data_IF_574210447036
#
_entry.id   IF_574210447036
#
_cell.length_a   1.000
_cell.length_b   1.000
_cell.length_c   1.000
_cell.angle_alpha   90.00
_cell.angle_beta   90.00
_cell.angle_gamma   90.00
#
_symmetry.space_group_name_H-M   'P 1'
#
loop_
_entity.id
_entity.type
_entity.pdbx_description
1 polymer ?
#
# COMPACT_ATOMS: atom_id res chain seq x y z
N UNK A 1 0.92 -17.05 9.69
CA UNK A 1 2.34 -16.34 9.32
C UNK A 1 3.44 -17.61 8.21
N UNK A 2 3.53 -16.81 7.49
CA UNK A 2 5.16 -17.50 6.49
C UNK A 2 6.18 -17.39 7.20
N UNK A 3 6.69 -17.75 7.02
CA UNK A 3 7.96 -17.60 7.01
C UNK A 3 8.84 -17.92 5.48
N UNK A 4 9.88 -16.68 4.95
CA UNK A 4 10.20 -16.41 3.79
C UNK A 4 11.84 -15.91 3.91
N UNK A 5 12.42 -17.17 3.81
CA UNK A 5 14.03 -16.56 4.19
C UNK A 5 14.41 -16.34 5.23
N UNK A 6 13.53 -16.62 6.31
CA UNK A 6 13.82 -16.61 7.58
C UNK A 6 13.03 -15.27 8.42
N UNK A 7 11.91 -14.47 7.60
CA UNK A 7 11.52 -13.43 8.01
C UNK A 7 9.81 -13.92 7.77
N UNK A 8 9.05 -13.59 8.56
CA UNK A 8 7.57 -13.83 9.19
C UNK A 8 6.98 -12.97 8.04
N UNK A 9 5.72 -13.20 7.56
CA UNK A 9 5.17 -12.97 6.59
C UNK A 9 3.81 -13.21 6.94
N UNK A 10 3.06 -12.16 7.20
CA UNK A 10 1.10 -12.30 7.25
C UNK A 10 0.15 -13.09 6.16
N UNK A 11 -0.14 -13.79 6.02
CA UNK A 11 -1.37 -14.70 5.04
C UNK A 11 -2.15 -14.11 4.79
N UNK A 12 -2.71 -12.96 5.78
CA UNK A 12 -4.12 -12.78 5.53
C UNK A 12 -4.69 -12.10 5.14
N UNK A 13 -5.78 -11.31 4.87
CA UNK A 13 -6.27 -9.96 4.38
C UNK A 13 -6.50 -8.88 5.63
N UNK A 14 -5.95 -8.00 5.15
CA UNK A 14 -5.73 -6.74 6.15
C UNK A 14 -6.54 -6.03 5.62
N UNK A 15 -7.80 -5.76 6.83
CA UNK A 15 -9.06 -5.28 6.54
C UNK A 15 -9.52 -4.04 8.12
N UNK A 16 -9.81 -3.01 8.02
CA UNK A 16 -10.27 -1.89 9.27
C UNK A 16 -8.67 -2.31 9.95
N UNK A 17 -7.82 -1.89 9.88
CA UNK A 17 -6.42 -2.77 10.50
C UNK A 17 -6.37 -4.07 11.23
N UNK A 18 -6.75 -5.03 10.91
CA UNK A 18 -6.94 -6.46 11.50
C UNK A 18 -6.88 -6.98 10.40
N UNK A 19 -6.29 -8.29 10.90
CA UNK A 19 -5.54 -9.07 9.76
C UNK A 19 -6.78 -10.69 9.58
N UNK A 20 -7.42 -10.60 8.64
CA UNK A 20 -8.52 -11.24 8.72
C UNK A 20 -8.10 -12.84 7.43
N UNK A 21 -8.33 -14.01 8.37
CA UNK A 21 -8.59 -15.16 7.77
C UNK A 21 -9.48 -15.68 6.99
N UNK A 22 -9.05 -15.96 5.51
CA UNK A 22 -9.75 -16.48 4.67
C UNK A 22 -10.24 -17.78 4.61
N UNK A 23 -11.08 -18.64 4.25
CA UNK A 23 -11.65 -20.11 3.83
C UNK A 23 -10.86 -21.04 2.51
N UNK A 24 -10.62 -20.39 1.52
CA UNK A 24 -9.95 -20.89 0.50
C UNK A 24 -8.93 -20.25 0.23
N UNK A 25 -7.69 -21.26 -0.40
CA UNK A 25 -6.37 -20.85 -0.32
C UNK A 25 -5.86 -21.45 -1.88
N UNK A 26 -4.29 -20.38 -2.20
CA UNK A 26 -3.55 -21.07 -3.41
C UNK A 26 -2.32 -20.84 -2.86
N UNK A 27 -1.43 -22.12 -3.23
CA UNK A 27 -0.25 -21.95 -3.03
C UNK A 27 0.81 -20.84 -3.99
N UNK A 28 1.30 -20.10 -3.33
CA UNK A 28 2.19 -19.25 -4.08
C UNK A 28 3.97 -20.38 -4.37
N UNK A 29 4.58 -20.21 -5.57
CA UNK A 29 5.79 -20.81 -5.69
C UNK A 29 6.79 -19.98 -6.13
N UNK A 30 8.06 -20.16 -5.49
CA UNK A 30 9.42 -19.14 -5.95
C UNK A 30 9.32 -19.35 -7.38
N UNK A 31 9.28 -18.82 -8.34
CA UNK A 31 10.25 -18.45 -9.33
C UNK A 31 11.60 -18.79 -9.72
N UNK A 32 12.46 -18.92 -8.99
CA UNK A 32 13.51 -19.05 -8.89
C UNK A 32 14.04 -20.70 -8.65
N UNK A 33 13.35 -21.94 -7.99
CA UNK A 33 13.81 -23.24 -7.98
C UNK A 33 11.72 -23.77 -7.98
N UNK A 34 11.00 -23.13 -8.49
CA UNK A 34 9.33 -23.66 -8.12
C UNK A 34 9.02 -24.37 -6.78
N UNK A 35 9.98 -24.13 -5.61
CA UNK A 35 9.56 -24.39 -4.31
C UNK A 35 8.41 -23.76 -3.82
N UNK A 36 7.55 -24.45 -3.03
CA UNK A 36 6.36 -23.49 -2.55
C UNK A 36 6.61 -22.83 -1.56
N UNK A 37 6.24 -21.32 -1.66
CA UNK A 37 6.31 -20.26 -0.44
C UNK A 37 5.54 -19.99 0.61
N UNK A 38 3.99 -20.70 0.30
CA UNK A 38 3.52 -20.92 1.02
C UNK A 38 1.81 -20.68 0.58
N UNK A 39 0.92 -20.82 1.61
CA UNK A 39 -0.78 -20.75 1.21
C UNK A 39 -1.36 -19.28 1.45
N UNK A 40 -1.48 -18.56 0.38
CA UNK A 40 -2.34 -17.96 0.57
C UNK A 40 -3.74 -17.32 0.31
N UNK A 41 -4.23 -16.76 0.97
CA UNK A 41 -6.36 -17.04 0.66
C UNK A 41 -6.75 -16.34 -0.24
N UNK A 42 -7.67 -16.87 -0.86
CA UNK A 42 -8.78 -16.27 -1.82
C UNK A 42 -9.92 -15.17 -1.35
N UNK A 43 -9.54 -14.15 -1.83
CA UNK A 43 -10.53 -13.54 -1.47
C UNK A 43 -11.73 -13.41 -1.64
N UNK A 44 -12.63 -12.93 -1.11
CA UNK A 44 -14.52 -13.71 -1.57
C UNK A 44 -14.99 -12.19 -1.74
N UNK A 45 -16.53 -12.17 -1.92
CA UNK A 45 -17.08 -10.80 -2.03
C UNK A 45 -17.35 -10.13 -0.84
N UNK A 46 -17.32 -10.98 0.15
CA UNK A 46 -17.44 -10.53 1.87
C UNK A 46 -16.68 -9.82 1.78
N UNK A 47 -15.71 -10.54 1.52
CA UNK A 47 -14.01 -9.66 1.87
C UNK A 47 -13.74 -7.97 1.42
N UNK A 48 -14.16 -8.09 -0.24
CA UNK A 48 -14.21 -7.14 -0.93
C UNK A 48 -14.70 -6.47 -0.81
N UNK A 49 -16.20 -6.46 -0.38
CA UNK A 49 -17.46 -4.94 0.39
C UNK A 49 -16.71 -4.98 2.35
N UNK A 50 -16.48 -5.78 2.65
CA UNK A 50 -15.97 -5.37 3.89
C UNK A 50 -14.79 -4.12 3.90
N UNK A 51 -13.73 -4.51 2.55
CA UNK A 51 -12.70 -3.37 2.95
C UNK A 51 -13.02 -2.15 2.13
N UNK A 52 -14.10 -2.31 1.34
CA UNK A 52 -14.72 -1.33 0.30
C UNK A 52 -15.74 0.10 1.71
N UNK A 53 -16.62 -1.15 2.99
CA UNK A 53 -17.35 -0.40 3.72
C UNK A 53 -16.20 0.42 4.38
N UNK A 54 -15.41 -0.50 5.12
CA UNK A 54 -13.82 0.11 5.95
C UNK A 54 -13.25 0.84 5.49
N UNK A 55 -12.85 1.25 4.04
CA UNK A 55 -12.40 2.35 3.20
C UNK A 55 -13.36 3.49 3.17
N UNK A 56 -14.66 3.19 2.94
CA UNK A 56 -15.45 4.35 3.04
C UNK A 56 -15.52 5.33 4.31
N UNK A 57 -15.92 4.05 5.20
CA UNK A 57 -15.75 4.83 6.58
C UNK A 57 -15.27 5.87 7.52
N UNK A 58 -13.57 5.29 6.84
CA UNK A 58 -11.85 5.83 6.83
C UNK A 58 -12.04 6.93 6.41
N UNK A 59 -12.62 7.28 5.09
CA UNK A 59 -12.06 8.47 4.41
C UNK A 59 -12.69 9.73 4.79
N UNK A 60 -13.86 10.23 5.47
CA UNK A 60 -14.47 11.08 5.71
C UNK A 60 -12.59 11.87 6.87
N UNK A 61 -12.69 10.99 7.59
CA UNK A 61 -12.01 11.41 8.48
C UNK A 61 -10.00 11.78 8.31
N UNK A 62 -10.03 10.53 7.15
CA UNK A 62 -8.82 10.65 6.36
C UNK A 62 -8.58 12.10 5.72
N UNK A 63 -9.37 12.30 5.15
CA UNK A 63 -9.31 13.67 3.43
C UNK A 63 -9.52 14.58 4.69
N UNK A 64 -10.55 14.78 5.48
CA UNK A 64 -10.26 15.90 6.15
C UNK A 64 -8.95 16.46 7.16
N UNK A 65 -8.29 15.46 7.50
CA UNK A 65 -6.85 16.50 7.66
C UNK A 65 -6.12 17.12 6.94
N UNK A 66 -6.35 17.02 5.95
CA UNK A 66 -5.41 17.64 4.72
C UNK A 66 -4.67 17.52 4.37
N UNK A 67 -3.59 18.25 3.32
CA UNK A 67 -1.68 17.93 3.57
C UNK A 67 -0.95 17.32 4.40
N UNK A 68 -0.83 18.74 5.16
CA UNK A 68 -0.61 18.56 6.16
C UNK A 68 -0.64 17.94 7.35
N UNK A 69 -1.80 17.67 7.63
CA UNK A 69 -2.41 16.52 8.66
C UNK A 69 -2.27 15.23 8.41
N UNK A 70 -1.70 14.46 6.88
CA UNK A 70 -1.98 13.23 6.69
C UNK A 70 0.08 13.16 6.55
N UNK A 71 0.54 14.14 6.08
CA UNK A 71 1.90 14.40 5.91
C UNK A 71 2.83 13.33 7.29
N UNK A 72 3.24 13.50 8.32
CA UNK A 72 3.64 12.68 9.30
C UNK A 72 3.34 11.32 9.49
N UNK A 73 1.89 10.71 8.84
CA UNK A 73 1.48 9.33 8.89
C UNK A 73 2.62 9.36 7.65
N UNK A 74 2.48 9.81 6.82
CA UNK A 74 3.39 9.21 5.32
C UNK A 74 4.77 8.90 5.49
N UNK A 75 4.92 10.30 6.29
CA UNK A 75 6.60 10.33 6.76
C UNK A 75 7.22 9.04 7.35
N UNK A 76 6.50 8.84 8.16
CA UNK A 76 5.84 7.52 9.30
C UNK A 76 6.22 6.16 8.75
N UNK A 77 5.06 6.17 7.45
CA UNK A 77 4.64 5.33 6.62
C UNK A 77 6.57 5.07 5.90
N UNK A 78 7.19 5.69 5.24
CA UNK A 78 8.55 5.54 4.50
C UNK A 78 9.45 5.09 5.41
N UNK A 79 9.49 5.65 6.86
CA UNK A 79 10.41 5.13 7.71
C UNK A 79 10.36 3.71 7.86
N UNK A 80 9.00 3.09 8.07
CA UNK A 80 8.51 2.07 8.71
C UNK A 80 9.22 0.81 7.25
N UNK A 81 8.38 1.11 6.36
CA UNK A 81 9.34 0.73 4.69
C UNK A 81 11.13 0.27 4.76
N UNK A 82 11.38 1.46 5.40
CA UNK A 82 13.02 1.85 5.58
C UNK A 82 13.57 0.52 6.54
N UNK A 83 12.96 0.09 7.77
CA UNK A 83 13.45 -0.64 8.69
C UNK A 83 13.02 -1.97 8.32
N UNK A 84 11.99 -2.14 7.33
CA UNK A 84 11.48 -3.66 6.79
C UNK A 84 12.83 -3.53 5.61
N UNK A 85 13.82 -2.97 5.15
CA UNK A 85 14.20 -3.11 3.72
C UNK A 85 15.33 -4.33 3.52
N UNK A 86 15.46 -5.01 5.07
CA UNK A 86 16.05 -6.49 4.79
C UNK A 86 15.12 -7.92 4.50
N UNK A 87 14.00 -6.94 5.25
CA UNK A 87 12.63 -8.72 4.58
C UNK A 87 12.05 -8.09 3.54
N UNK A 88 11.81 -7.12 3.32
CA UNK A 88 10.98 -6.99 1.97
C UNK A 88 12.12 -7.34 0.57
N UNK A 89 13.59 -6.95 0.79
CA UNK A 89 14.22 -7.40 -0.31
C UNK A 89 14.67 -8.95 -0.40
N UNK A 90 14.48 -9.68 0.60
CA UNK A 90 14.39 -11.47 0.71
C UNK A 90 13.11 -11.85 0.20
N UNK A 91 11.91 -11.04 0.87
CA UNK A 91 10.89 -11.74 0.43
C UNK A 91 10.67 -11.35 -1.38
N UNK A 92 10.62 -10.21 -2.03
CA UNK A 92 10.19 -10.02 -2.84
C UNK A 92 11.10 -10.47 -3.75
N UNK A 93 12.49 -10.98 -3.71
CA UNK A 93 13.61 -11.79 -4.56
C UNK A 93 12.58 -13.17 -4.76
N UNK A 94 12.42 -13.39 -3.67
CA UNK A 94 11.88 -14.96 -3.05
C UNK A 94 10.38 -15.26 -3.84
N UNK A 95 9.71 -14.47 -3.80
CA UNK A 95 8.39 -14.08 -4.49
C UNK A 95 8.34 -13.75 -5.70
N UNK A 96 8.79 -12.69 -6.36
CA UNK A 96 8.63 -11.99 -7.72
C UNK A 96 9.91 -12.95 -8.24
N UNK A 97 10.78 -13.02 -7.88
CA UNK A 97 12.28 -13.11 -8.37
C UNK A 97 13.28 -12.34 -9.09
N UNK A 98 13.13 -11.10 -8.22
CA UNK A 98 14.04 -9.85 -8.66
C UNK A 98 15.29 -9.93 -7.92
N UNK A 99 16.09 -9.51 -8.71
CA UNK A 99 17.82 -9.26 -8.39
C UNK A 99 17.37 -8.43 -6.91
N UNK A 100 17.92 -9.27 -5.88
CA UNK A 100 18.70 -8.84 -5.05
C UNK A 100 18.71 -6.99 -4.31
N UNK A 101 19.87 -6.97 -5.50
CA UNK A 101 21.08 -5.59 -5.84
C UNK A 101 20.06 -4.73 -6.36
N UNK A 102 19.27 -4.67 -7.03
CA UNK A 102 18.07 -4.27 -7.36
C UNK A 102 17.21 -3.52 -6.79
N UNK A 103 16.53 -4.98 -5.71
CA UNK A 103 15.50 -4.38 -4.53
C UNK A 103 16.36 -3.50 -3.61
N UNK A 104 17.58 -3.12 -3.32
CA UNK A 104 18.21 -3.13 -2.11
C UNK A 104 18.60 -1.56 -2.69
N UNK A 105 18.90 -1.29 -3.91
CA UNK A 105 19.55 -0.13 -4.31
C UNK A 105 18.22 0.89 -5.41
N UNK A 106 17.83 0.12 -5.44
CA UNK A 106 16.65 0.96 -6.39
C UNK A 106 15.26 0.75 -5.82
N UNK A 107 14.22 -0.56 -5.78
CA UNK A 107 13.01 -0.75 -5.35
C UNK A 107 12.64 -0.18 -4.19
N UNK A 108 13.41 -0.63 -3.08
CA UNK A 108 13.01 0.02 -2.17
C UNK A 108 13.34 1.38 -1.68
N UNK A 109 14.62 2.22 -1.91
CA UNK A 109 14.73 3.17 -2.05
C UNK A 109 13.39 4.36 -2.59
N UNK A 110 13.19 3.82 -3.82
CA UNK A 110 12.45 4.32 -4.38
C UNK A 110 11.00 4.34 -3.96
N UNK A 111 10.76 3.19 -3.77
CA UNK A 111 8.91 2.67 -2.79
C UNK A 111 9.15 3.71 -1.53
N UNK A 112 9.86 3.80 -0.64
CA UNK A 112 9.92 4.96 0.31
C UNK A 112 9.94 6.87 -0.20
N UNK A 113 10.66 6.82 -1.53
CA UNK A 113 10.79 7.98 -2.01
C UNK A 113 9.45 9.02 -2.63
N UNK A 114 8.37 7.35 -2.84
CA UNK A 114 7.01 7.87 -3.50
C UNK A 114 6.40 8.09 -2.47
N UNK A 115 6.52 7.10 -1.55
CA UNK A 115 5.31 7.89 -0.37
C UNK A 115 5.99 9.40 0.35
N UNK A 116 7.04 9.53 0.33
CA UNK A 116 7.24 11.06 0.98
C UNK A 116 7.54 12.12 0.16
N UNK A 117 7.93 11.92 -0.83
CA UNK A 117 7.47 12.97 -2.46
C UNK A 117 5.98 13.41 -2.34
N UNK A 118 5.10 12.48 -2.77
CA UNK A 118 3.78 12.23 -3.19
C UNK A 118 3.24 13.42 -1.61
N UNK A 119 3.61 12.74 -0.41
CA UNK A 119 3.05 13.70 0.65
C UNK A 119 3.25 15.25 1.00
N UNK A 120 4.93 15.41 0.49
CA UNK A 120 5.26 16.94 0.27
C UNK A 120 4.90 17.99 -0.72
N UNK A 121 4.64 16.97 -2.23
CA UNK A 121 3.59 17.82 -3.46
C UNK A 121 2.67 18.02 -3.06
N UNK A 122 1.79 16.96 -2.29
CA UNK A 122 0.31 17.47 -2.07
C UNK A 122 -0.04 18.71 -1.13
N UNK A 123 1.03 19.10 -0.70
CA UNK A 123 1.32 20.60 0.44
C UNK A 123 0.87 21.72 -0.40
N UNK A 124 1.34 21.55 -1.96
CA UNK A 124 0.73 23.00 -2.64
C UNK A 124 -0.33 22.67 -3.38
N UNK A 125 -0.82 21.25 -3.52
CA UNK A 125 -1.99 20.74 -4.57
C UNK A 125 -3.44 21.94 -4.52
N UNK A 126 -3.20 22.90 -3.59
CA UNK A 126 -4.29 23.85 -3.24
C UNK A 126 -4.01 25.12 -3.71
N UNK A 127 -3.10 25.61 -4.27
CA UNK A 127 -2.19 26.57 -4.21
C UNK A 127 -2.79 27.73 -6.02
N UNK A 128 -3.67 26.59 -6.49
CA UNK A 128 -4.14 27.65 -7.44
C UNK A 128 -5.45 28.74 -7.79
N UNK A 129 -4.84 29.58 -7.78
CA UNK A 129 -6.02 30.77 -7.22
C UNK A 129 -5.60 31.89 -8.36
N UNK A 130 -6.59 32.19 -9.39
CA UNK A 130 -7.15 33.41 -9.84
C UNK A 130 -7.83 34.43 -9.85
N UNK A 131 -6.77 35.53 -10.29
CA UNK A 131 -7.44 37.20 -9.40
C UNK A 131 -7.96 37.55 -10.54
N UNK A 132 -9.19 38.00 -10.28
CA UNK A 132 -10.15 39.20 -11.59
C UNK A 132 -10.27 40.61 -11.13
N UNK A 133 -10.31 41.30 -11.46
CA UNK A 133 -10.91 42.58 -10.89
C UNK A 133 -12.48 42.65 -10.25
N UNK A 134 -12.82 41.15 -10.71
CA UNK A 134 -14.34 41.43 -10.28
C UNK A 134 -14.50 40.41 -9.30
N UNK A 135 -13.60 39.42 -9.12
CA UNK A 135 -13.88 38.13 -8.45
C UNK A 135 -12.02 37.27 -8.15
N UNK A 136 -12.09 36.48 -7.09
CA UNK A 136 -11.25 34.93 -7.32
C UNK A 136 -11.68 34.31 -7.43
N UNK A 137 -11.31 33.37 -8.16
CA UNK A 137 -11.25 32.09 -8.50
C UNK A 137 -10.28 30.94 -7.77
N UNK A 138 -10.40 29.78 -7.40
CA UNK A 138 -9.92 28.91 -6.62
C UNK A 138 -10.09 27.60 -7.20
N UNK A 139 -9.45 26.92 -8.03
CA UNK A 139 -9.04 25.77 -8.34
C UNK A 139 -8.68 24.42 -7.31
N UNK A 140 -9.25 23.50 -6.91
CA UNK A 140 -9.52 22.83 -6.02
C UNK A 140 -9.13 21.31 -7.12
N UNK A 141 -8.29 20.48 -5.96
CA UNK A 141 -8.44 19.16 -6.07
C UNK A 141 -8.55 18.29 -4.81
N UNK A 142 -9.93 17.60 -4.89
CA UNK A 142 -10.72 16.93 -3.65
C UNK A 142 -10.37 15.23 -4.10
N UNK A 143 -10.25 15.01 -3.08
CA UNK A 143 -9.80 13.15 -3.40
C UNK A 143 -11.04 12.30 -4.20
N UNK A 144 -11.09 11.97 -4.61
CA UNK A 144 -12.32 11.06 -5.48
C UNK A 144 -13.01 9.87 -4.02
N UNK A 145 -12.03 9.51 -3.78
CA UNK A 145 -12.97 8.24 -2.02
C UNK A 145 -11.82 7.22 -2.13
N UNK A 146 -12.71 6.37 -2.22
CA UNK A 146 -12.16 4.78 -2.23
C UNK A 146 -11.29 4.54 -3.09
N UNK A 147 -10.35 4.15 -3.11
CA UNK A 147 -9.47 3.65 -4.37
C UNK A 147 -9.07 2.50 -4.51
N UNK A 148 -9.50 1.39 -5.46
CA UNK A 148 -9.07 0.18 -5.78
C UNK A 148 -7.78 0.43 -6.35
N UNK A 149 -6.75 -0.76 -6.09
CA UNK A 149 -5.25 -0.63 -6.24
C UNK A 149 -5.18 -2.18 -7.13
N UNK A 150 -5.05 -2.30 -7.88
CA UNK A 150 -4.57 -3.95 -8.75
C UNK A 150 -3.23 -3.54 -9.49
N UNK A 151 -2.12 -4.16 -8.87
CA UNK A 151 -0.71 -3.99 -9.30
C UNK A 151 0.01 -5.62 -9.88
N UNK A 152 0.37 -5.16 -10.91
CA UNK A 152 1.35 -6.76 -11.57
C UNK A 152 2.80 -7.19 -10.54
N UNK A 153 2.53 -8.32 -11.12
CA UNK A 153 3.76 -9.28 -10.36
C UNK A 153 5.68 -8.76 -10.13
N UNK A 154 5.65 -7.79 -11.71
CA UNK A 154 7.25 -7.91 -12.19
C UNK A 154 7.87 -6.86 -10.91
N UNK A 155 7.19 -5.98 -10.63
CA UNK A 155 7.91 -5.13 -9.65
C UNK A 155 6.70 -4.93 -8.32
N UNK A 156 5.98 -5.26 -7.16
CA UNK A 156 4.84 -5.34 -6.80
C UNK A 156 4.42 -4.41 -5.75
N UNK A 157 5.82 -4.54 -5.26
CA UNK A 157 6.06 -2.98 -4.16
C UNK A 157 6.32 -1.64 -4.50
N UNK A 158 7.20 -1.58 -5.66
CA UNK A 158 7.54 -0.58 -6.16
C UNK A 158 6.18 -0.16 -7.18
N UNK A 159 5.33 -0.98 -7.64
CA UNK A 159 3.98 -0.14 -8.59
C UNK A 159 3.07 -0.25 -7.82
N UNK A 160 2.84 -0.68 -5.93
CA UNK A 160 1.69 -0.69 -5.28
C UNK A 160 2.53 0.84 -4.90
N UNK A 161 3.60 1.39 -4.50
CA UNK A 161 3.87 2.14 -3.64
C UNK A 161 3.81 3.78 -4.63
N UNK A 162 4.24 3.56 -6.12
CA UNK A 162 3.68 4.51 -6.97
C UNK A 162 2.15 4.98 -6.85
N UNK A 163 1.20 3.79 -6.89
CA UNK A 163 -0.12 4.15 -6.64
C UNK A 163 -0.53 4.91 -5.85
N UNK A 164 -0.17 4.48 -4.37
CA UNK A 164 -0.97 4.40 -3.08
C UNK A 164 -0.28 5.75 -2.35
N UNK A 165 1.30 6.22 -3.06
CA UNK A 165 2.25 7.62 -2.75
C UNK A 165 0.76 8.41 -3.10
N UNK A 166 0.53 8.84 -4.12
CA UNK A 166 -0.30 9.58 -4.26
C UNK A 166 -2.06 9.84 -4.19
N UNK A 167 -2.57 8.83 -4.05
CA UNK A 167 -3.92 8.27 -3.64
C UNK A 167 -4.25 8.68 -1.93
N UNK A 168 -2.80 8.07 -0.90
CA UNK A 168 -3.03 8.73 -0.11
C UNK A 168 -2.76 10.11 0.36
N UNK A 169 -2.08 10.71 -0.12
CA UNK A 169 -1.45 11.68 0.37
C UNK A 169 -2.31 13.16 -0.67
N UNK A 170 -3.24 12.48 -1.65
CA UNK A 170 -3.90 13.96 -1.67
C UNK A 170 -5.50 13.40 -0.90
N UNK A 171 -5.89 12.10 -0.12
CA UNK A 171 -6.51 12.27 0.89
C UNK A 171 -7.56 10.63 0.52
N UNK A 172 -7.28 9.91 -0.56
CA UNK A 172 -8.26 8.91 -0.91
C UNK A 172 -7.71 7.64 0.32
N UNK A 173 -9.02 6.85 0.69
CA UNK A 173 -8.62 5.68 1.29
C UNK A 173 -8.28 4.23 0.13
N UNK A 174 -7.68 3.61 0.68
CA UNK A 174 -6.85 2.51 -0.21
C UNK A 174 -7.14 1.21 -0.22
N UNK A 175 -7.19 0.07 -0.75
CA UNK A 175 -7.36 -0.87 -1.19
C UNK A 175 -6.91 -1.47 -2.04
N UNK A 176 -5.99 -2.45 -1.59
CA UNK A 176 -4.73 -3.17 -2.57
C UNK A 176 -5.25 -5.02 -2.92
N UNK A 177 -4.80 -5.32 -3.82
CA UNK A 177 -5.17 -6.57 -4.84
C UNK A 177 -3.91 -6.82 -4.87
N UNK A 178 -2.93 -7.12 -4.47
CA UNK A 178 -1.14 -7.63 -5.14
C UNK A 178 -1.73 -8.98 -6.13
N UNK A 179 -0.73 -8.97 -6.97
CA UNK A 179 -1.06 -10.31 -7.70
C UNK A 179 -0.86 -11.48 -7.08
N UNK A 180 -1.16 -12.39 -7.52
CA UNK A 180 -1.64 -13.92 -6.67
C UNK A 180 -0.41 -14.59 -7.02
N UNK A 181 0.88 -14.05 -7.77
CA UNK A 181 1.79 -14.73 -8.26
C UNK A 181 3.19 -14.13 -7.38
N UNK A 182 3.16 -12.81 -6.14
CA UNK A 182 4.00 -11.88 -5.60
C UNK A 182 3.43 -11.23 -4.68
N UNK A 183 2.32 -11.94 -4.07
CA UNK A 183 1.66 -10.96 -3.42
C UNK A 183 2.16 -10.58 -1.64
N UNK A 184 3.46 -11.47 -1.24
CA UNK A 184 4.16 -11.30 -0.15
C UNK A 184 4.75 -10.20 -0.04
N UNK A 185 5.31 -9.11 -0.55
CA UNK A 185 5.91 -8.18 0.30
C UNK A 185 4.46 -7.05 0.37
N UNK A 186 3.53 -7.27 -0.30
CA UNK A 186 2.78 -6.19 0.08
C UNK A 186 2.08 -6.42 1.74
N UNK A 187 2.02 -7.59 2.15
CA UNK A 187 1.84 -7.89 3.53
C UNK A 187 2.63 -7.08 4.16
N UNK A 188 3.84 -7.35 4.41
CA UNK A 188 5.10 -6.40 4.67
C UNK A 188 4.66 -4.55 4.99
N UNK A 189 4.07 -4.47 3.67
CA UNK A 189 4.11 -2.80 3.54
C UNK A 189 3.17 -2.62 4.80
N UNK A 190 1.89 -3.24 4.43
CA UNK A 190 1.10 -3.48 5.94
C UNK A 190 1.33 -3.51 6.89
N UNK A 191 2.03 -4.54 7.23
CA UNK A 191 2.84 -4.13 8.80
C UNK A 191 3.04 -2.33 8.66
N UNK A 192 4.16 -2.22 7.98
CA UNK A 192 4.75 -1.13 7.65
C UNK A 192 3.84 -0.01 8.00
N UNK A 193 2.90 -0.20 7.31
CA UNK A 193 1.88 1.16 7.47
C UNK A 193 1.14 1.36 8.75
N UNK A 194 0.43 -0.49 9.35
CA UNK A 194 0.16 0.09 11.05
C UNK A 194 1.27 0.24 12.02
N UNK A 195 2.44 -0.10 11.67
CA UNK A 195 3.35 0.34 12.57
C UNK A 195 3.73 2.14 12.43
N UNK A 196 3.36 2.58 11.62
CA UNK A 196 3.44 4.29 11.14
C UNK A 196 2.43 4.58 11.43
N UNK A 197 1.21 4.31 12.01
CA UNK A 197 -0.23 4.64 12.73
C UNK A 197 -1.06 4.65 11.78
N UNK A 198 -1.06 4.21 10.23
CA UNK A 198 -2.27 4.51 9.33
C UNK A 198 -3.48 4.49 10.27
N UNK A 199 -4.84 5.30 10.74
CA UNK A 199 -5.87 4.56 10.50
C UNK A 199 -6.60 3.70 9.64
N UNK A 200 -7.09 2.82 10.99
CA UNK A 200 -7.84 1.69 10.24
C UNK A 200 -8.65 2.17 9.16
N UNK A 201 -8.85 1.44 8.22
CA UNK A 201 -9.12 1.62 7.02
C UNK A 201 -8.71 2.47 6.07
N UNK A 202 -8.16 3.32 6.28
CA UNK A 202 -7.21 3.76 5.37
C UNK A 202 -6.36 3.40 4.38
N UNK A 203 -5.90 2.20 4.85
CA UNK A 203 -5.64 1.28 4.01
C UNK A 203 -5.76 -0.19 4.57
N UNK A 204 -6.05 -0.85 2.76
CA UNK A 204 -6.79 -2.41 3.17
C UNK A 204 -6.30 -3.18 2.23
N UNK A 205 -6.16 -4.65 2.22
CA UNK A 205 -5.34 -5.11 1.60
C UNK A 205 -6.25 -6.58 1.42
N UNK A 206 -6.90 -6.97 0.14
CA UNK A 206 -7.44 -8.18 -0.23
C UNK A 206 -6.64 -9.08 -1.32
N UNK A 207 -5.91 -9.99 -0.75
CA UNK A 207 -5.53 -11.29 -1.62
C UNK A 207 -6.80 -11.40 -2.62
N UNK A 208 -5.99 -12.55 -3.84
CA UNK A 208 -7.15 -13.24 -4.48
C UNK A 208 -6.28 -13.74 -5.78
N UNK A 209 -6.87 -14.86 -6.49
CA UNK A 209 -6.32 -14.89 -8.01
C UNK A 209 -7.11 -14.46 -9.23
#
# INVERSE_FOLDING_TARGET
MLKVKGHPVPRDHYINGEWITGEEFYTVFSPIDEAPLGEMPKGTEEHVEAAIASAADAFPAWSALGAEGRLPYLQRFAEEIGKRKEALCEVESTDAGILLSRLQHGIIPRSMLNITWFAEAALTLQDRVMDTPQAQHFVRHDPAGVCAIITPWNAPLMLTTWKLGPALASGNTCIIKPPEWAPMSSALLLEAAHAAGLPPGVLNMVHGE
#
